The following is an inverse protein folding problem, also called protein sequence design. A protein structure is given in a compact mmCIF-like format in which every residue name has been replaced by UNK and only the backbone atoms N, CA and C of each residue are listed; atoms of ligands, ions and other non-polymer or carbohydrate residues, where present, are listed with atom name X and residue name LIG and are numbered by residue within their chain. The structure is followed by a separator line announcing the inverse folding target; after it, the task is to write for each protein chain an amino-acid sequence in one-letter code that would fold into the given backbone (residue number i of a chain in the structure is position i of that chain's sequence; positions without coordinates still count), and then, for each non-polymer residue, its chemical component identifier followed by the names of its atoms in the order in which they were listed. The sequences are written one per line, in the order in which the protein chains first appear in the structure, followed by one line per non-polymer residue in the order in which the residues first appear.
data_IF_915381704475
#
_entry.id   IF_915381704475
#
_cell.length_a   1.000
_cell.length_b   1.000
_cell.length_c   1.000
_cell.angle_alpha   90.00
_cell.angle_beta   90.00
_cell.angle_gamma   90.00
#
_symmetry.space_group_name_H-M   'P 1'
#
loop_
_entity.id
_entity.type
_entity.pdbx_description
1 polymer ?
#
# COMPACT_ATOMS: atom_id res chain seq x y z
N UNK A 1 -4.49 5.78 -16.24
CA UNK A 1 -3.37 5.97 -15.85
C UNK A 1 -3.78 6.05 -14.49
N UNK A 2 -2.21 6.00 -13.61
CA UNK A 2 -2.10 5.48 -12.10
C UNK A 2 -1.83 6.49 -11.50
N UNK A 3 -2.43 6.71 -10.12
CA UNK A 3 -2.05 7.79 -8.80
C UNK A 3 -1.08 6.41 -8.00
N UNK A 4 -1.06 5.40 -7.94
CA UNK A 4 -0.56 4.65 -6.95
C UNK A 4 0.69 3.63 -7.58
N UNK A 5 1.56 4.32 -6.92
CA UNK A 5 3.11 3.28 -7.18
C UNK A 5 3.19 1.92 -5.87
N UNK A 6 3.52 0.89 -6.54
CA UNK A 6 3.70 -0.06 -5.58
C UNK A 6 5.17 0.02 -5.90
N UNK A 7 5.74 0.11 -3.98
CA UNK A 7 7.58 -0.45 -4.13
C UNK A 7 7.67 -1.40 -3.19
N UNK A 8 8.90 -1.45 -3.95
CA UNK A 8 9.00 -3.84 -3.17
C UNK A 8 10.66 -3.14 -3.11
N UNK A 9 11.06 -4.61 -2.08
CA UNK A 9 12.50 -4.89 -2.33
C UNK A 9 13.37 -4.13 -0.97
N UNK A 10 12.88 -3.50 -0.32
CA UNK A 10 13.48 -2.43 1.12
C UNK A 10 13.68 -3.37 1.96
N UNK A 11 14.21 -2.88 2.91
CA UNK A 11 14.89 -3.77 4.11
C UNK A 11 13.29 -3.86 5.22
N UNK A 12 13.47 -4.71 6.01
CA UNK A 12 12.19 -4.99 6.69
C UNK A 12 12.28 -3.88 8.04
N UNK A 13 13.31 -3.29 8.39
CA UNK A 13 13.33 -2.15 9.17
C UNK A 13 13.01 -1.26 8.89
N UNK A 14 12.72 -0.84 7.47
CA UNK A 14 12.49 0.25 6.61
C UNK A 14 10.94 1.53 7.15
N UNK A 15 11.37 2.22 8.11
CA UNK A 15 10.08 3.34 8.66
C UNK A 15 9.61 3.88 7.32
N UNK A 16 8.12 4.47 7.41
CA UNK A 16 7.65 4.93 6.76
C UNK A 16 8.16 6.53 6.27
N UNK A 17 8.76 6.78 7.25
CA UNK A 17 9.43 8.08 7.20
C UNK A 17 10.67 8.51 6.04
N UNK A 18 11.51 7.21 6.40
CA UNK A 18 12.65 7.14 5.11
C UNK A 18 11.94 6.84 3.87
N UNK A 19 11.53 5.97 3.92
CA UNK A 19 10.88 5.21 2.80
C UNK A 19 10.01 6.76 1.73
N UNK A 20 9.24 7.21 2.43
CA UNK A 20 8.87 8.65 2.00
C UNK A 20 9.98 9.77 1.91
N UNK A 21 10.73 10.22 2.63
CA UNK A 21 11.97 11.34 2.35
C UNK A 21 12.50 10.70 0.87
N UNK A 22 12.89 9.14 1.01
CA UNK A 22 13.29 8.86 -0.42
C UNK A 22 12.64 8.60 -1.49
N UNK A 23 11.16 8.56 -1.57
CA UNK A 23 10.46 8.83 -2.55
C UNK A 23 10.27 10.12 -3.07
N UNK A 24 10.64 11.28 -2.24
CA UNK A 24 10.44 12.58 -2.43
C UNK A 24 11.72 13.03 -3.17
N UNK A 25 12.61 12.32 -3.20
CA UNK A 25 14.20 12.29 -3.82
C UNK A 25 13.88 11.65 -5.26
N UNK A 26 13.04 11.01 -5.50
CA UNK A 26 13.22 9.92 -6.69
C UNK A 26 11.71 11.34 -7.92
N UNK A 27 11.12 11.47 -7.03
CA UNK A 27 9.88 11.88 -7.41
C UNK A 27 9.66 13.14 -7.25
N UNK A 28 10.55 14.05 -7.00
CA UNK A 28 10.52 15.81 -6.86
C UNK A 28 9.54 16.84 -7.51
N UNK A 29 9.18 16.51 -8.71
CA UNK A 29 7.86 16.87 -9.44
C UNK A 29 6.35 16.05 -8.87
N UNK A 30 6.30 15.11 -8.70
CA UNK A 30 5.04 14.00 -8.65
C UNK A 30 5.04 14.30 -6.80
N UNK A 31 4.21 15.03 -6.69
CA UNK A 31 3.45 15.18 -4.92
C UNK A 31 3.05 14.28 -4.40
N UNK A 32 3.94 13.54 -4.07
CA UNK A 32 3.78 12.51 -3.29
C UNK A 32 3.09 12.80 -1.60
N UNK A 33 1.48 11.94 -1.56
CA UNK A 33 0.56 12.30 -0.51
C UNK A 33 1.25 11.70 0.68
N UNK A 34 0.92 10.57 -0.07
CA UNK A 34 1.14 9.42 1.51
C UNK A 34 1.50 8.09 0.94
N UNK A 35 2.52 6.84 2.31
CA UNK A 35 2.76 5.97 1.79
C UNK A 35 2.30 5.28 3.14
N UNK A 36 1.85 3.70 2.28
CA UNK A 36 1.34 2.85 3.40
C UNK A 36 2.07 1.54 3.02
N UNK A 37 2.42 0.88 4.14
CA UNK A 37 3.45 -0.25 4.24
C UNK A 37 2.03 -1.52 3.85
N UNK A 38 2.74 -2.35 2.86
CA UNK A 38 1.68 -3.95 3.20
C UNK A 38 1.41 -4.15 4.48
N UNK A 39 0.89 -4.27 5.58
CA UNK A 39 1.07 -5.30 6.83
C UNK A 39 0.87 -6.77 6.45
N UNK A 40 1.10 -7.36 4.93
CA UNK A 40 1.11 -8.37 4.80
C UNK A 40 2.39 -9.10 4.05
N UNK A 41 2.98 -9.91 4.70
CA UNK A 41 4.37 -10.86 4.71
C UNK A 41 5.54 -9.39 3.92
N UNK A 42 6.21 -9.83 3.09
CA UNK A 42 7.26 -9.09 2.73
C UNK A 42 7.40 -7.46 2.51
N UNK A 43 8.59 -6.92 2.72
CA UNK A 43 7.93 -5.36 2.63
C UNK A 43 7.84 -4.85 1.35
N UNK A 44 6.88 -4.37 1.39
CA UNK A 44 5.95 -3.88 0.48
C UNK A 44 5.63 -2.48 0.63
N UNK A 45 4.91 -1.42 0.17
CA UNK A 45 4.97 -0.26 0.17
C UNK A 45 3.66 0.27 -0.61
N UNK A 46 2.94 1.05 -0.69
CA UNK A 46 2.37 1.48 -1.69
C UNK A 46 2.39 3.34 -1.64
N UNK A 47 2.81 3.99 -2.30
CA UNK A 47 2.82 5.62 -2.35
C UNK A 47 1.93 6.16 -3.18
N UNK A 48 1.42 7.43 -2.41
CA UNK A 48 -0.03 7.74 -3.10
C UNK A 48 0.43 9.09 -3.59
N UNK A 49 0.54 9.32 -4.68
CA UNK A 49 0.72 11.03 -5.34
C UNK A 49 -0.37 11.71 -6.10
N UNK A 50 -0.65 12.78 -6.06
CA UNK A 50 -1.26 13.70 -6.23
C UNK A 50 -1.74 13.71 -7.93
N UNK A 51 -0.56 13.66 -8.64
CA UNK A 51 -1.19 13.73 -9.53
C UNK A 51 -0.68 12.27 -10.20
N UNK A 52 -1.35 11.99 -11.47
CA UNK A 52 -1.30 10.61 -12.11
C UNK A 52 0.77 10.52 -12.65
N UNK A 53 0.77 9.53 -12.11
CA UNK A 53 2.52 9.24 -12.74
C UNK A 53 2.38 8.73 -14.27
N UNK A 54 3.35 9.26 -14.87
CA UNK A 54 3.45 8.89 -16.47
C UNK A 54 4.55 7.42 -16.35
N UNK A 55 3.88 6.86 -16.56
CA UNK A 55 4.36 5.26 -16.69
C UNK A 55 5.74 4.92 -17.92
N UNK A 56 6.05 5.76 -18.91
CA UNK A 56 6.69 5.57 -19.55
C UNK A 56 7.93 6.06 -19.16
N UNK A 57 7.86 7.61 -18.47
CA UNK A 57 8.75 7.93 -17.82
C UNK A 57 9.55 7.46 -16.25
N UNK A 58 8.45 6.67 -15.72
CA UNK A 58 8.79 5.63 -14.27
C UNK A 58 9.42 4.67 -15.17
N UNK A 59 9.03 3.60 -16.16
CA UNK A 59 9.82 2.77 -16.86
C UNK A 59 11.41 3.20 -17.55
N UNK A 60 11.39 4.10 -18.02
CA UNK A 60 12.87 4.08 -18.25
C UNK A 60 13.26 4.63 -17.22
N UNK A 61 12.93 5.37 -16.38
CA UNK A 61 13.91 5.20 -15.10
C UNK A 61 14.49 4.34 -14.45
N UNK A 62 13.40 3.49 -14.14
CA UNK A 62 13.74 1.85 -13.34
C UNK A 62 14.85 0.85 -14.92
N UNK A 63 14.79 1.10 -16.41
CA UNK A 63 15.51 0.58 -16.76
C UNK A 63 17.05 0.83 -16.96
N UNK A 64 16.96 2.25 -16.56
CA UNK A 64 18.43 2.99 -16.78
C UNK A 64 18.82 3.10 -15.59
N UNK A 65 18.45 3.19 -14.56
CA UNK A 65 18.94 3.49 -13.25
C UNK A 65 18.50 2.35 -12.32
N UNK A 66 19.54 1.40 -11.62
CA UNK A 66 19.31 0.79 -10.31
C UNK A 66 19.21 1.57 -9.21
N UNK A 67 18.02 1.53 -8.62
CA UNK A 67 17.71 2.59 -7.43
C UNK A 67 17.95 1.89 -6.10
N UNK A 68 19.08 2.03 -6.13
CA UNK A 68 19.25 1.58 -4.56
C UNK A 68 19.21 2.10 -3.09
N UNK A 69 18.12 1.62 -2.00
CA UNK A 69 18.09 2.16 -0.95
C UNK A 69 18.80 1.32 0.63
N UNK A 70 19.22 1.37 1.30
CA UNK A 70 20.03 1.10 2.21
C UNK A 70 20.95 -0.30 1.41
N UNK A 71 21.11 -0.25 0.58
CA UNK A 71 22.01 -1.50 -0.36
C UNK A 71 21.07 -2.18 -0.61
N UNK A 72 19.75 -1.89 -0.80
CA UNK A 72 18.77 -2.86 -1.47
C UNK A 72 18.32 -2.13 -2.94
N UNK A 73 18.06 -3.23 -3.80
CA UNK A 73 18.08 -3.07 -4.98
C UNK A 73 16.14 -2.16 -4.83
N UNK A 74 15.25 -1.54 -5.06
CA UNK A 74 14.23 -1.60 -5.15
C UNK A 74 13.67 -1.45 -6.37
N UNK A 75 12.27 -2.18 -6.26
CA UNK A 75 11.43 -1.84 -7.76
C UNK A 75 10.40 -1.03 -7.71
N UNK A 76 9.78 -1.08 -8.39
CA UNK A 76 8.19 -0.05 -8.77
C UNK A 76 7.56 -0.47 -10.13
N UNK A 77 6.18 -0.24 -9.41
CA UNK A 77 5.42 -1.04 -10.66
C UNK A 77 4.13 0.21 -10.31
N UNK A 78 3.51 0.79 -11.16
CA UNK A 78 2.52 1.38 -11.32
C UNK A 78 0.85 0.90 -11.06
N UNK A 79 0.17 0.46 -9.77
CA UNK A 79 -1.26 -0.15 -9.52
C UNK A 79 -2.01 0.87 -9.43
N UNK A 80 -3.08 -0.24 -9.38
CA UNK A 80 -4.60 0.54 -9.43
C UNK A 80 -5.25 -0.10 -7.88
N UNK A 81 -6.61 1.27 -7.53
CA UNK A 81 -6.65 0.91 -6.39
C UNK A 81 -6.97 -0.56 -6.47
N UNK A 82 -7.44 -1.36 -5.00
CA UNK A 82 -7.27 -2.89 -4.78
C UNK A 82 -9.44 -2.57 -4.56
N UNK A 83 -10.12 -3.99 -4.45
CA UNK A 83 -11.33 -3.90 -3.69
C UNK A 83 -10.54 -4.67 -2.57
N UNK A 84 -9.96 -5.10 -1.89
CA UNK A 84 -9.82 -4.94 -0.73
C UNK A 84 -8.89 -4.06 0.02
N UNK A 85 -8.65 -4.09 1.35
CA UNK A 85 -7.60 -3.43 2.47
C UNK A 85 -7.04 -4.47 3.26
N UNK A 86 -6.04 -4.80 3.69
CA UNK A 86 -5.01 -5.44 4.29
C UNK A 86 -5.57 -4.92 5.93
N UNK A 87 -5.44 -5.53 6.69
CA UNK A 87 -5.47 -4.96 8.35
C UNK A 87 -5.32 -5.95 9.30
N UNK A 88 -3.71 -5.67 9.66
CA UNK A 88 -3.09 -6.43 10.84
C UNK A 88 -3.26 -5.68 12.19
N UNK A 89 -3.52 -6.46 13.45
CA UNK A 89 -4.27 -6.02 14.11
C UNK A 89 -3.47 -5.93 15.92
N UNK A 90 -2.35 -6.29 15.29
CA UNK A 90 -1.46 -6.47 16.28
C UNK A 90 -1.65 -7.07 17.74
N UNK A 91 -2.46 -8.02 17.70
CA UNK A 91 -2.67 -8.68 19.27
C UNK A 91 -3.76 -7.93 19.64
N UNK A 92 -4.15 -6.70 18.94
CA UNK A 92 -4.43 -6.05 20.13
C UNK A 92 -6.55 -6.24 20.30
N UNK A 93 -6.74 -7.50 19.60
CA UNK A 93 -7.95 -7.73 19.75
C UNK A 93 -8.42 -9.22 19.79
N UNK A 94 -8.78 -9.59 20.96
CA UNK A 94 -8.34 -10.83 21.76
C UNK A 94 -9.54 -11.77 21.44
N UNK A 95 -10.73 -11.57 21.08
CA UNK A 95 -11.72 -12.10 20.46
C UNK A 95 -12.88 -11.40 19.43
N UNK A 96 -13.36 -12.00 18.31
CA UNK A 96 -14.29 -11.60 17.90
C UNK A 96 -14.52 -10.50 17.29
N UNK A 97 -12.52 -10.55 16.44
CA UNK A 97 -12.19 -9.55 14.99
C UNK A 97 -12.94 -9.17 14.23
N UNK A 98 -13.26 -10.56 13.81
CA UNK A 98 -13.55 -10.36 12.76
C UNK A 98 -14.87 -9.64 12.44
N UNK A 99 -16.61 -9.75 13.54
CA UNK A 99 -16.97 -9.01 13.44
C UNK A 99 -16.43 -7.49 14.01
N UNK A 100 -15.87 -7.04 14.95
CA UNK A 100 -15.15 -5.44 14.92
C UNK A 100 -14.81 -4.92 13.78
N UNK A 101 -14.49 -6.09 12.97
CA UNK A 101 -13.55 -4.92 11.91
C UNK A 101 -14.83 -4.93 10.62
N UNK A 102 -15.94 -5.71 10.69
CA UNK A 102 -17.14 -5.70 10.11
C UNK A 102 -17.92 -4.57 10.76
N UNK A 103 -18.16 -4.17 12.23
CA UNK A 103 -19.06 -3.38 12.68
C UNK A 103 -18.07 -1.71 12.48
N UNK A 104 -16.47 -2.01 11.80
CA UNK A 104 -15.88 -0.96 11.87
C UNK A 104 -15.71 -0.16 10.20
N UNK A 105 -16.05 -1.19 10.04
CA UNK A 105 -15.89 -0.98 7.79
C UNK A 105 -17.15 -0.88 7.59
N UNK A 106 -18.38 -1.58 7.75
CA UNK A 106 -19.78 -1.35 7.41
C UNK A 106 -20.31 -0.21 7.74
N UNK A 107 -19.85 0.89 8.59
CA UNK A 107 -20.74 1.94 8.77
C UNK A 107 -20.21 2.86 7.88
N UNK A 108 -19.65 2.82 6.48
CA UNK A 108 -19.69 3.51 5.72
C UNK A 108 -20.64 3.33 4.45
N UNK A 109 -21.75 4.23 4.27
CA UNK A 109 -22.60 4.11 3.48
C UNK A 109 -22.27 3.66 2.23
N UNK A 110 -21.06 4.26 1.46
CA UNK A 110 -20.67 4.37 0.12
C UNK A 110 -19.78 2.83 -0.33
N UNK A 111 -19.88 2.19 0.76
CA UNK A 111 -18.50 1.12 0.18
C UNK A 111 -19.40 -0.37 1.34
N UNK A 112 -20.27 -1.28 0.77
CA UNK A 112 -20.91 -2.18 1.41
C UNK A 112 -19.71 -3.53 1.97
N UNK A 113 -18.80 -3.68 2.53
CA UNK A 113 -18.17 -5.26 2.92
C UNK A 113 -18.77 -5.94 2.34
N UNK A 114 -18.20 -7.22 1.23
CA UNK A 114 -18.22 -8.57 0.82
C UNK A 114 -18.13 -9.12 1.98
N UNK A 115 -16.85 -9.50 2.25
CA UNK A 115 -16.24 -10.36 3.14
C UNK A 115 -15.32 -9.88 3.95
N UNK A 116 -14.42 -10.37 5.23
CA UNK A 116 -13.82 -10.58 5.67
C UNK A 116 -13.10 -11.88 6.12
N UNK A 117 -11.91 -12.15 5.34
CA UNK A 117 -11.41 -12.81 5.56
C UNK A 117 -9.66 -13.37 6.27
N UNK A 118 -9.02 -14.35 7.21
CA UNK A 118 -8.17 -14.28 7.49
C UNK A 118 -7.48 -14.35 6.78
N UNK A 119 -6.19 -13.98 6.87
CA UNK A 119 -4.86 -14.45 6.07
C UNK A 119 -3.80 -15.37 6.53
N UNK A 120 -3.31 -14.56 7.76
CA UNK A 120 -2.53 -15.20 8.59
C UNK A 120 -2.34 -14.74 10.18
N UNK A 121 -2.00 -14.98 11.15
CA UNK A 121 -2.40 -15.04 12.48
C UNK A 121 -2.87 -13.95 13.09
N UNK A 122 -2.53 -12.94 12.57
CA UNK A 122 -3.44 -11.29 12.78
C UNK A 122 -3.53 -10.63 11.62
N UNK A 123 -3.62 -10.66 10.44
CA UNK A 123 -3.72 -10.45 9.55
C UNK A 123 -4.91 -10.83 8.58
N UNK A 124 -5.90 -9.78 8.22
CA UNK A 124 -7.16 -9.84 7.85
C UNK A 124 -7.52 -9.12 6.33
N UNK A 125 -7.88 -9.53 5.31
CA UNK A 125 -8.53 -8.95 3.71
C UNK A 125 -9.80 -8.33 4.55
N UNK A 126 -9.93 -7.37 4.29
CA UNK A 126 -11.60 -7.10 3.96
C UNK A 126 -11.78 -6.17 2.31
N UNK A 127 -12.81 -6.94 1.74
CA UNK A 127 -13.42 -6.59 0.43
C UNK A 127 -14.39 -5.78 0.49
N UNK A 128 -14.71 -4.88 -0.72
CA UNK A 128 -15.87 -4.14 -0.68
C UNK A 128 -16.25 -4.20 -1.88
N UNK A 129 -17.48 -4.24 -1.54
CA UNK A 129 -18.65 -4.36 -3.16
C UNK A 129 -18.27 -2.94 -3.95
N UNK A 130 -17.55 -3.00 -4.88
CA UNK A 130 -16.94 -1.51 -5.81
C UNK A 130 -15.72 -1.08 -5.38
N UNK A 131 -15.45 -1.79 -4.18
CA UNK A 131 -14.00 -1.04 -4.21
C UNK A 131 -13.52 -0.17 -3.03
N UNK A 132 -11.75 -0.25 -2.85
CA UNK A 132 -12.07 0.72 -2.24
C UNK A 132 -11.17 2.14 -2.02
N UNK A 133 -11.18 2.09 -3.80
CA UNK A 133 -10.92 3.24 -4.20
C UNK A 133 -11.42 4.02 -5.11
N UNK A 134 -12.69 3.36 -5.73
CA UNK A 134 -13.71 4.13 -6.31
C UNK A 134 -14.57 5.59 -5.52
#
# INVERSE_FOLDING_TARGET
MGKLLQVTGFPCETTAIQLVEFLKKIFPDDKLQNVWFDPYREPRAVAVFLNELDETRLHQFIQLHDVEFQDHILAFETTKPTWSIFVRTYGSVPYGTIDKLLLTFQKRPSRMVQYIQPLDDDCYEINFSGGWGE
#
